data_IF_555449668857
#
_entry.id   IF_555449668857
#
_cell.length_a   1.000
_cell.length_b   1.000
_cell.length_c   1.000
_cell.angle_alpha   90.00
_cell.angle_beta   90.00
_cell.angle_gamma   90.00
#
_symmetry.space_group_name_H-M   'P 1'
#
loop_
_entity.id
_entity.type
_entity.pdbx_description
1 polymer ?
#
# COMPACT_ATOMS: atom_id res chain seq x y z
N UNK A 1 3.13 -16.94 0.04
CA UNK A 1 4.19 -16.25 -0.21
C UNK A 1 4.28 -15.18 0.87
N UNK A 2 4.97 -14.40 1.01
CA UNK A 2 5.20 -13.30 1.97
C UNK A 2 6.12 -12.42 1.07
N UNK A 3 6.42 -10.76 0.79
CA UNK A 3 7.40 -10.12 0.79
C UNK A 3 8.37 -10.08 1.83
N UNK A 4 9.48 -10.42 1.36
CA UNK A 4 10.80 -10.26 2.06
C UNK A 4 11.87 -9.15 1.31
N UNK A 5 12.09 -8.10 1.37
CA UNK A 5 12.74 -7.27 1.03
C UNK A 5 14.38 -7.34 1.49
N UNK A 6 15.67 -7.11 1.21
CA UNK A 6 16.41 -7.10 1.32
C UNK A 6 17.02 -6.06 2.54
N UNK A 7 17.68 -5.82 3.46
CA UNK A 7 17.74 -4.86 4.32
C UNK A 7 18.10 -3.38 3.73
N UNK A 8 18.98 -3.19 2.70
CA UNK A 8 19.19 -2.27 1.53
C UNK A 8 17.99 -1.44 0.73
N UNK A 9 17.47 -2.11 0.48
CA UNK A 9 15.68 -1.95 0.02
C UNK A 9 14.80 -1.67 0.89
N UNK A 10 14.89 -1.76 2.28
CA UNK A 10 13.59 -1.64 2.93
C UNK A 10 13.80 -0.14 3.10
N UNK A 11 12.51 0.30 3.26
CA UNK A 11 11.95 1.93 3.59
C UNK A 11 12.93 2.97 2.42
N UNK A 12 12.97 2.51 1.40
CA UNK A 12 13.70 2.83 0.38
C UNK A 12 12.56 3.33 -1.01
N UNK A 13 12.60 4.55 -1.56
CA UNK A 13 11.93 4.64 -2.67
C UNK A 13 11.39 3.36 -3.43
N UNK A 14 12.74 3.00 -3.80
CA UNK A 14 12.43 1.86 -4.71
C UNK A 14 11.66 0.77 -4.23
N UNK A 15 11.33 0.37 -3.06
CA UNK A 15 10.86 -0.77 -2.27
C UNK A 15 9.01 -0.10 -2.55
N UNK A 16 9.09 1.10 -2.66
CA UNK A 16 7.76 1.68 -2.36
C UNK A 16 7.34 1.43 -4.23
N UNK A 17 7.90 1.67 -5.03
CA UNK A 17 8.02 1.32 -6.67
C UNK A 17 7.73 0.04 -7.15
N UNK A 18 8.58 -1.18 -6.57
CA UNK A 18 8.25 -2.08 -6.31
C UNK A 18 6.80 -2.87 -6.21
N UNK A 19 6.19 -2.43 -5.24
CA UNK A 19 4.77 -2.33 -4.71
C UNK A 19 4.12 -1.95 -6.10
N UNK A 20 4.04 -0.55 -6.38
CA UNK A 20 3.73 0.20 -7.11
C UNK A 20 3.79 -0.54 -8.46
N UNK A 21 4.73 -1.14 -9.12
CA UNK A 21 4.43 -1.81 -10.78
C UNK A 21 3.95 -3.54 -10.36
N UNK A 22 3.81 -3.95 -8.98
CA UNK A 22 3.28 -5.21 -9.00
C UNK A 22 1.29 -4.95 -8.92
N UNK A 23 1.18 -3.91 -8.09
CA UNK A 23 -0.23 -3.46 -8.17
C UNK A 23 -0.49 -2.85 -9.95
N UNK A 24 0.07 -2.26 -10.40
CA UNK A 24 -0.14 -1.94 -12.17
C UNK A 24 -0.29 -2.94 -12.79
N UNK A 25 0.38 -3.73 -12.53
CA UNK A 25 0.30 -5.10 -13.33
C UNK A 25 -1.14 -5.69 -13.23
N UNK A 26 -0.86 -5.88 -11.62
CA UNK A 26 -2.53 -6.78 -11.74
C UNK A 26 -4.10 -5.72 -11.51
N UNK A 27 -3.90 -4.42 -11.39
CA UNK A 27 -4.99 -3.92 -12.17
C UNK A 27 -4.89 -3.32 -13.69
N UNK A 28 -3.92 -2.98 -14.31
CA UNK A 28 -4.19 -2.20 -15.22
C UNK A 28 -3.71 -3.24 -16.69
N UNK A 29 -3.01 -5.00 -16.48
CA UNK A 29 -2.76 -5.49 -17.16
C UNK A 29 -3.40 -6.70 -17.28
N UNK A 30 -3.61 -6.70 -15.76
CA UNK A 30 -4.35 -8.44 -15.66
C UNK A 30 -5.61 -8.04 -15.59
N UNK A 31 -6.16 -7.13 -15.40
CA UNK A 31 -7.66 -6.96 -15.50
C UNK A 31 -8.53 -7.64 -13.79
N UNK A 32 -7.49 -8.19 -12.63
CA UNK A 32 -8.09 -8.35 -11.57
C UNK A 32 -8.97 -7.18 -11.09
N UNK A 33 -9.42 -7.50 -9.84
CA UNK A 33 -10.67 -6.69 -8.94
C UNK A 33 -10.39 -6.33 -7.87
N UNK A 34 -9.65 -7.25 -7.64
CA UNK A 34 -9.03 -6.93 -5.90
C UNK A 34 -7.55 -7.49 -5.65
N UNK A 35 -6.91 -6.81 -4.82
CA UNK A 35 -5.36 -7.41 -4.80
C UNK A 35 -5.25 -6.99 -2.83
N UNK A 36 -4.69 -8.08 -2.82
CA UNK A 36 -4.74 -8.60 -0.86
C UNK A 36 -3.72 -8.49 -0.61
N UNK A 37 -3.53 -7.83 0.35
CA UNK A 37 -2.42 -8.07 1.81
C UNK A 37 -2.94 -8.30 3.44
N UNK A 38 -2.43 -9.44 3.49
CA UNK A 38 -2.63 -10.05 4.87
C UNK A 38 -1.30 -10.53 5.62
N UNK A 39 -1.03 -10.27 6.90
CA UNK A 39 -0.08 -10.18 7.67
C UNK A 39 -0.87 -10.59 9.33
N UNK A 40 0.43 -11.45 9.87
CA UNK A 40 -0.02 -11.74 10.93
C UNK A 40 -0.47 -9.78 12.12
N UNK A 41 -1.41 -10.26 12.77
CA UNK A 41 -1.90 -8.56 13.69
C UNK A 41 -0.89 -7.78 14.54
N UNK A 42 0.04 -9.05 15.01
CA UNK A 42 0.87 -8.36 15.71
C UNK A 42 2.05 -7.79 15.39
N UNK A 43 2.01 -8.35 13.70
CA UNK A 43 3.20 -7.15 12.68
C UNK A 43 3.01 -5.59 12.35
N UNK A 44 3.11 -5.35 13.43
CA UNK A 44 2.89 -3.42 13.62
C UNK A 44 3.72 -3.08 12.28
N UNK A 45 4.76 -2.99 11.70
CA UNK A 45 5.55 -2.45 10.61
C UNK A 45 4.57 -3.24 9.32
N UNK A 46 4.55 -3.99 8.90
CA UNK A 46 3.54 -4.44 7.71
C UNK A 46 2.13 -3.97 7.99
N UNK A 47 1.47 -3.79 8.68
CA UNK A 47 0.03 -3.12 9.25
C UNK A 47 0.44 -1.82 8.61
N UNK A 48 0.59 -0.92 9.09
CA UNK A 48 1.74 0.03 8.59
C UNK A 48 1.83 0.51 7.70
N UNK A 49 2.54 -0.47 6.81
CA UNK A 49 3.11 -0.52 5.26
C UNK A 49 1.69 -0.87 4.56
N UNK A 50 0.72 -1.97 4.65
CA UNK A 50 -0.79 -1.81 4.08
C UNK A 50 -1.10 -0.72 4.10
N UNK A 51 -1.32 -0.52 5.26
CA UNK A 51 -2.16 1.28 5.29
C UNK A 51 -1.58 2.07 4.12
N UNK A 52 -0.08 2.56 4.22
CA UNK A 52 0.10 3.16 3.80
C UNK A 52 0.68 3.40 2.26
N UNK A 53 0.29 2.36 1.53
CA UNK A 53 0.37 1.63 0.51
C UNK A 53 -0.77 1.86 -0.08
N UNK A 54 -2.27 2.50 0.50
CA UNK A 54 -3.56 2.39 0.20
C UNK A 54 -4.39 1.28 0.14
N UNK A 55 -3.70 0.24 1.01
CA UNK A 55 -4.58 -0.77 1.53
C UNK A 55 -5.73 -0.51 2.49
N UNK A 56 -7.40 -0.77 2.14
CA UNK A 56 -7.96 -0.41 3.26
C UNK A 56 -8.15 -2.37 4.14
N UNK A 57 -8.25 -1.58 5.38
CA UNK A 57 -8.63 -2.79 6.60
C UNK A 57 -10.13 -3.44 5.94
N UNK A 58 -9.96 -4.85 6.44
CA UNK A 58 -11.22 -5.44 6.08
C UNK A 58 -11.71 -6.53 7.17
N UNK A 59 -10.62 -6.47 7.87
CA UNK A 59 -10.96 -7.98 9.32
C UNK A 59 -10.08 -8.79 9.77
N UNK A 60 -10.20 -9.23 10.93
CA UNK A 60 -9.21 -9.98 11.36
C UNK A 60 -9.96 -12.03 11.88
N UNK A 61 -9.05 -12.96 11.02
CA UNK A 61 -9.20 -13.90 11.48
C UNK A 61 -8.85 -14.45 12.82
N UNK A 62 -9.27 -14.50 13.87
CA UNK A 62 -9.05 -15.03 14.83
C UNK A 62 -8.58 -16.28 15.03
N UNK A 63 -7.45 -16.71 15.62
CA UNK A 63 -6.87 -17.97 15.79
C UNK A 63 -7.06 -18.61 14.40
N UNK A 64 -6.84 -17.83 13.30
CA UNK A 64 -6.81 -18.34 11.70
C UNK A 64 -5.48 -19.11 11.59
N UNK A 65 -4.31 -19.33 12.56
CA UNK A 65 -3.14 -20.77 12.23
C UNK A 65 -2.16 -20.42 13.22
N UNK A 66 -1.31 -21.40 13.68
CA UNK A 66 -0.45 -21.33 14.51
C UNK A 66 0.89 -21.50 13.80
N UNK A 67 1.57 -20.49 13.95
CA UNK A 67 2.92 -19.77 13.75
C UNK A 67 4.02 -19.77 14.32
N UNK A 68 5.08 -20.58 14.06
CA UNK A 68 6.46 -20.59 15.20
C UNK A 68 6.15 -20.96 16.52
N UNK A 69 5.38 -21.92 16.89
CA UNK A 69 4.74 -22.20 17.81
C UNK A 69 4.09 -21.12 18.92
N UNK A 70 3.15 -20.77 18.16
CA UNK A 70 2.19 -19.20 18.65
C UNK A 70 1.22 -19.50 17.75
N UNK A 71 -0.07 -18.99 18.68
CA UNK A 71 -1.37 -18.31 17.85
C UNK A 71 -1.06 -17.46 16.87
N UNK A 72 -1.62 -16.91 15.59
CA UNK A 72 -1.23 -15.87 14.71
C UNK A 72 -2.79 -15.66 14.39
N UNK A 73 -3.27 -14.48 14.74
CA UNK A 73 -4.39 -13.75 14.13
C UNK A 73 -3.99 -12.86 12.72
N UNK A 74 -5.12 -13.17 11.64
CA UNK A 74 -4.73 -12.82 10.34
C UNK A 74 -5.54 -11.30 10.28
N UNK A 75 -4.90 -9.95 9.87
CA UNK A 75 -5.35 -9.09 9.82
C UNK A 75 -5.23 -9.01 8.23
N UNK A 76 -6.47 -8.54 7.10
CA UNK A 76 -6.69 -8.94 6.17
C UNK A 76 -6.79 -7.29 5.56
N UNK A 77 -6.16 -6.72 4.34
CA UNK A 77 -6.81 -5.49 3.59
C UNK A 77 -7.00 -5.81 1.71
N UNK A 78 -7.35 -5.02 1.32
CA UNK A 78 -7.51 -4.86 -0.01
C UNK A 78 -7.25 -3.45 -0.44
N UNK A 79 -7.29 -3.28 -2.14
CA UNK A 79 -7.16 -2.56 -2.74
C UNK A 79 -7.98 -3.23 -3.92
N UNK A 80 -9.81 -2.89 -4.21
CA UNK A 80 -10.52 -2.84 -5.26
C UNK A 80 -9.70 -2.14 -6.37
N UNK A 81 -10.21 -2.38 -7.67
CA UNK A 81 -10.33 -1.99 -8.99
C UNK A 81 -10.85 -0.67 -9.23
N UNK A 82 -12.05 -0.53 -8.83
CA UNK A 82 -12.35 0.88 -8.47
C UNK A 82 -11.56 2.08 -7.72
N UNK A 83 -10.57 1.68 -6.90
CA UNK A 83 -9.87 2.50 -6.17
C UNK A 83 -8.55 2.72 -6.51
N UNK A 84 -7.97 2.29 -7.63
CA UNK A 84 -7.07 2.05 -7.93
C UNK A 84 -6.50 3.16 -8.89
N UNK A 85 -7.58 4.11 -9.48
CA UNK A 85 -7.10 5.44 -10.48
C UNK A 85 -6.53 6.30 -9.34
N UNK A 86 -7.17 6.12 -8.02
CA UNK A 86 -6.80 7.19 -7.36
C UNK A 86 -5.41 7.28 -6.34
N UNK A 87 -5.33 5.63 -6.55
CA UNK A 87 -4.00 5.33 -5.85
C UNK A 87 -2.72 5.33 -6.70
N UNK A 88 -3.41 4.91 -7.40
CA UNK A 88 -1.96 4.77 -8.82
C UNK A 88 -1.74 6.43 -9.30
N UNK A 89 -2.23 7.58 -8.81
CA UNK A 89 -2.31 8.76 -8.91
C UNK A 89 -1.18 8.99 -7.76
N UNK A 90 -2.00 8.92 -6.79
CA UNK A 90 -0.87 8.73 -5.87
C UNK A 90 0.48 8.17 -5.80
N UNK A 91 0.42 7.68 -6.03
CA UNK A 91 2.32 6.86 -6.69
C UNK A 91 2.85 7.43 -7.21
N UNK A 92 2.15 8.16 -8.58
CA UNK A 92 2.86 8.47 -8.90
C UNK A 92 3.46 9.83 -9.12
N UNK A 93 2.24 10.60 -8.69
CA UNK A 93 2.95 12.08 -7.46
C UNK A 93 4.01 11.90 -6.69
N UNK A 94 3.68 10.53 -5.88
CA UNK A 94 4.91 10.54 -4.78
C UNK A 94 6.36 10.11 -5.11
N UNK A 95 6.47 9.37 -6.45
CA UNK A 95 7.54 8.69 -7.24
C UNK A 95 8.17 9.64 -8.37
N UNK A 96 7.25 11.06 -8.19
CA UNK A 96 7.88 11.96 -9.24
C UNK A 96 8.81 12.14 -8.30
N UNK A 97 10.51 12.68 -9.53
CA UNK A 97 11.60 13.22 -9.02
C UNK A 97 11.27 14.88 -8.14
N UNK A 98 10.53 15.47 -8.75
CA UNK A 98 10.32 16.89 -8.04
C UNK A 98 9.76 16.95 -6.87
N UNK A 99 9.13 14.98 -6.14
CA UNK A 99 8.85 15.22 -4.36
C UNK A 99 9.39 14.73 -3.80
N UNK A 100 11.05 15.07 -4.33
CA UNK A 100 12.23 14.33 -3.28
C UNK A 100 13.51 15.95 -3.48
N UNK A 101 13.47 16.12 -2.33
CA UNK A 101 15.21 16.94 -2.67
C UNK A 101 16.30 16.47 -2.59
N UNK A 102 17.21 17.77 -2.70
CA UNK A 102 18.61 17.31 -2.96
C UNK A 102 19.39 15.60 -2.06
N UNK A 103 18.70 16.08 -0.59
CA UNK A 103 19.01 14.97 0.37
C UNK A 103 18.50 13.40 0.26
N UNK A 104 17.64 13.34 -1.15
CA UNK A 104 16.36 12.56 -1.47
C UNK A 104 15.41 12.21 -0.22
N UNK A 105 15.00 13.25 0.54
CA UNK A 105 13.88 13.38 1.71
C UNK A 105 12.45 13.89 0.87
N UNK A 106 11.64 13.30 0.71
CA UNK A 106 10.10 13.31 0.47
C UNK A 106 9.62 14.37 0.97
N UNK A 107 8.67 15.77 0.23
CA UNK A 107 8.63 16.70 0.29
C UNK A 107 6.97 16.45 0.95
N UNK A 108 6.59 15.43 0.14
CA UNK A 108 5.11 15.03 0.70
C UNK A 108 5.24 13.28 0.48
N UNK A 109 4.16 12.79 1.75
CA UNK A 109 4.58 11.31 2.52
C UNK A 109 3.35 10.55 1.13
N UNK A 110 3.71 9.75 1.13
CA UNK A 110 2.83 8.84 0.20
C UNK A 110 1.41 8.21 0.68
N UNK A 111 1.25 7.94 1.92
CA UNK A 111 -0.18 8.29 2.64
C UNK A 111 -1.52 9.47 2.05
N UNK A 112 -0.07 10.52 2.31
CA UNK A 112 -1.21 11.63 1.91
C UNK A 112 -1.59 11.89 0.65
N UNK A 113 -0.59 11.76 -0.64
CA UNK A 113 -0.88 11.54 -1.78
C UNK A 113 -1.86 11.07 -1.95
N UNK A 114 -2.06 9.53 -1.35
CA UNK A 114 -3.14 8.49 -1.89
C UNK A 114 -3.80 8.75 -1.16
N UNK A 115 -4.10 9.70 -0.46
CA UNK A 115 -5.44 10.18 0.59
C UNK A 115 -6.39 11.17 -0.01
N UNK A 116 -5.45 12.26 -0.63
CA UNK A 116 -5.63 13.17 -1.18
C UNK A 116 -6.40 12.66 -2.79
N UNK A 117 -5.54 11.95 -3.35
CA UNK A 117 -6.52 11.73 -4.74
C UNK A 117 -7.38 10.64 -4.48
N UNK A 118 -7.59 9.99 -3.82
CA UNK A 118 -8.77 9.18 -3.32
C UNK A 118 -10.15 9.47 -2.74
N UNK A 119 -10.10 10.75 -2.41
CA UNK A 119 -11.08 11.98 -2.06
C UNK A 119 -11.16 12.10 -3.66
N UNK A 120 -12.97 11.64 -3.35
CA UNK A 120 -14.10 12.44 -4.37
C UNK A 120 -13.75 14.02 -4.75
N UNK A 121 -13.36 14.10 -6.39
CA UNK A 121 -13.07 15.62 -6.33
C UNK A 121 -14.55 16.11 -6.46
N UNK A 122 -14.89 17.34 -5.30
CA UNK A 122 -15.75 17.90 -4.58
C UNK A 122 -16.27 18.56 -6.26
N UNK A 123 -17.70 18.17 -6.13
CA UNK A 123 -18.74 19.06 -5.70
C UNK A 123 -17.89 20.09 -5.15
N UNK A 124 -17.40 21.44 -5.97
CA UNK A 124 -17.72 22.79 -5.37
C UNK A 124 -18.61 23.30 -6.68
N UNK A 125 -19.38 24.02 -5.09
CA UNK A 125 -20.27 25.56 -5.53
C UNK A 125 -21.77 24.96 -5.69
N UNK A 126 -22.39 25.09 -4.93
CA UNK A 126 -23.80 26.08 -4.30
C UNK A 126 -23.94 26.49 -3.58
#
# INVERSE_FOLDING_TARGET
GGINFAPRLQRTRLASEAMYLMMRRVFDELGYRRYEWKCDALNAPSRRAATRLGFSYEGLFRQATIYKGRNRDTAWYAILDSEWPGIKAGFEAWLDPANFDEAGAQRAGLGDLIAQMRAPTGQQEA
#
